data_IF_009170503097
#
_entry.id   IF_009170503097
#
_cell.length_a   1.000
_cell.length_b   1.000
_cell.length_c   1.000
_cell.angle_alpha   90.00
_cell.angle_beta   90.00
_cell.angle_gamma   90.00
#
_symmetry.space_group_name_H-M   'P 1'
#
loop_
_entity.id
_entity.type
_entity.pdbx_description
1 polymer ?
#
# COMPACT_ATOMS: atom_id res chain seq x y z
N UNK A 1 32.17 6.98 0.94
CA UNK A 1 31.37 8.41 0.16
C UNK A 1 29.90 8.04 1.08
N UNK A 2 29.93 9.63 1.89
CA UNK A 2 28.21 9.83 2.79
C UNK A 2 27.49 10.08 1.35
N UNK A 3 26.60 9.08 1.66
CA UNK A 3 25.14 8.70 0.82
C UNK A 3 24.57 9.95 1.04
N UNK A 4 24.34 10.64 -0.05
CA UNK A 4 23.75 12.32 -0.05
C UNK A 4 22.01 12.19 -0.01
N UNK A 5 21.74 11.39 0.60
CA UNK A 5 19.76 11.48 0.58
C UNK A 5 19.32 12.07 0.79
N UNK A 6 18.53 12.35 0.04
CA UNK A 6 17.36 13.64 0.48
C UNK A 6 16.17 13.34 0.78
N UNK A 7 15.53 12.08 0.57
CA UNK A 7 14.42 11.53 0.78
C UNK A 7 14.01 10.28 2.03
N UNK A 8 13.59 10.01 2.53
CA UNK A 8 13.28 8.97 3.23
C UNK A 8 12.93 7.90 2.39
N UNK A 9 11.47 8.53 2.17
CA UNK A 9 10.90 6.72 1.68
C UNK A 9 10.32 7.59 0.50
N UNK A 10 10.48 7.43 -0.83
CA UNK A 10 9.58 7.68 -2.37
C UNK A 10 8.43 6.04 -2.60
N UNK A 11 7.47 5.94 -3.00
CA UNK A 11 6.76 5.44 -3.17
C UNK A 11 6.31 4.85 -4.68
N UNK A 12 5.86 4.08 -5.49
CA UNK A 12 4.95 4.05 -6.80
C UNK A 12 4.05 2.92 -6.52
N UNK A 13 2.55 3.40 -6.60
CA UNK A 13 1.69 2.74 -6.67
C UNK A 13 0.62 3.30 -7.30
N UNK A 14 -0.84 2.70 -7.60
CA UNK A 14 -2.13 3.53 -7.89
C UNK A 14 -2.76 4.83 -7.07
N UNK A 15 -2.68 5.74 -8.00
CA UNK A 15 -3.31 6.91 -7.56
C UNK A 15 -4.34 6.91 -7.63
N UNK A 16 -5.28 6.76 -7.04
CA UNK A 16 -7.04 7.12 -6.85
C UNK A 16 -7.76 7.39 -5.88
N UNK A 17 -8.56 7.32 -5.79
CA UNK A 17 -10.15 7.96 -4.89
C UNK A 17 -10.32 7.22 -3.95
N UNK A 18 -10.85 6.62 -2.93
CA UNK A 18 -11.51 6.01 -2.14
C UNK A 18 -12.61 6.66 -1.42
N UNK A 19 -14.18 5.63 -2.29
CA UNK A 19 -15.40 6.08 -1.87
C UNK A 19 -16.12 5.45 -0.73
N UNK A 20 -15.72 5.36 0.49
CA UNK A 20 -16.61 4.42 1.25
C UNK A 20 -17.90 4.68 1.52
N UNK A 21 -18.79 3.31 1.29
CA UNK A 21 -19.94 3.27 1.42
C UNK A 21 -19.99 2.34 2.74
N UNK A 22 -21.22 2.34 3.43
CA UNK A 22 -21.93 1.49 4.25
C UNK A 22 -22.90 0.71 3.62
N UNK A 23 -23.07 -0.59 3.41
CA UNK A 23 -23.74 -1.61 2.65
C UNK A 23 -24.29 -2.52 3.56
N UNK A 24 -25.41 -3.68 3.35
CA UNK A 24 -26.02 -4.80 3.74
C UNK A 24 -24.90 -6.05 2.91
N UNK A 25 -24.75 -6.92 3.81
CA UNK A 25 -24.64 -8.23 3.34
C UNK A 25 -25.56 -8.68 1.95
N UNK A 26 -26.99 -8.67 2.37
CA UNK A 26 -27.76 -8.94 0.56
C UNK A 26 -27.61 -8.16 -0.27
N UNK A 27 -26.94 -6.68 -0.22
CA UNK A 27 -26.93 -6.01 -1.14
C UNK A 27 -25.11 -6.43 -2.26
N UNK A 28 -24.52 -7.27 -1.43
CA UNK A 28 -23.36 -7.79 -2.46
C UNK A 28 -24.07 -9.18 -3.37
N UNK A 29 -24.78 -9.58 -2.77
CA UNK A 29 -25.19 -11.02 -3.27
C UNK A 29 -25.99 -10.06 -4.27
N UNK A 30 -26.91 -9.31 -4.08
CA UNK A 30 -27.89 -8.78 -5.33
C UNK A 30 -26.70 -8.30 -6.90
N UNK A 31 -25.29 -7.56 -6.17
CA UNK A 31 -24.97 -6.91 -7.06
C UNK A 31 -24.14 -7.84 -7.80
N UNK A 32 -23.75 -9.33 -7.47
CA UNK A 32 -23.01 -10.36 -7.69
C UNK A 32 -21.10 -9.63 -7.18
N UNK A 33 -21.08 -9.16 -5.67
CA UNK A 33 -19.60 -8.94 -5.77
C UNK A 33 -19.09 -9.42 -4.74
N UNK A 34 -18.26 -10.18 -4.72
CA UNK A 34 -17.79 -11.22 -4.12
C UNK A 34 -16.85 -10.29 -2.53
N UNK A 35 -17.39 -10.70 -1.53
CA UNK A 35 -17.21 -10.27 -0.50
C UNK A 35 -15.46 -10.07 0.30
N UNK A 36 -14.43 -9.03 0.51
CA UNK A 36 -13.75 -9.35 1.32
C UNK A 36 -12.55 -8.82 0.33
N UNK A 37 -12.77 -8.93 -0.86
CA UNK A 37 -11.76 -8.60 -1.79
C UNK A 37 -11.87 -7.74 -2.72
N UNK A 38 -10.36 -7.80 -3.50
CA UNK A 38 -10.34 -6.50 -4.15
C UNK A 38 -11.01 -7.02 -5.74
N UNK A 39 -12.12 -6.47 -6.35
CA UNK A 39 -12.67 -6.54 -7.44
C UNK A 39 -11.88 -5.62 -8.41
N UNK A 40 -11.23 -6.14 -9.36
CA UNK A 40 -11.28 -4.73 -10.66
C UNK A 40 -12.93 -4.74 -11.02
N UNK A 41 -12.96 -3.75 -11.44
CA UNK A 41 -14.43 -3.43 -12.44
C UNK A 41 -13.97 -2.24 -13.62
N UNK A 42 -15.07 -2.01 -14.13
CA UNK A 42 -14.81 -1.63 -15.55
C UNK A 42 -15.48 -0.26 -15.41
N UNK A 43 -15.40 0.84 -15.85
CA UNK A 43 -15.97 2.40 -15.83
C UNK A 43 -16.87 2.59 -15.29
N UNK A 44 -17.86 1.58 -16.44
CA UNK A 44 -19.34 1.74 -16.39
C UNK A 44 -19.77 1.32 -15.06
N UNK A 45 -19.48 -0.21 -14.66
CA UNK A 45 -19.45 -1.19 -13.20
C UNK A 45 -19.43 -0.32 -12.46
N UNK A 46 -18.56 0.41 -12.02
CA UNK A 46 -17.63 1.88 -11.14
C UNK A 46 -19.08 2.93 -11.26
N UNK A 47 -19.49 3.16 -12.14
CA UNK A 47 -20.43 4.40 -12.45
C UNK A 47 -21.65 3.73 -11.79
N UNK A 48 -22.15 2.72 -12.20
CA UNK A 48 -23.51 2.09 -11.96
C UNK A 48 -23.54 1.70 -10.06
N UNK A 49 -22.48 1.13 -9.81
CA UNK A 49 -22.62 0.59 -7.89
C UNK A 49 -22.60 2.22 -7.59
N UNK A 50 -21.69 3.03 -7.89
CA UNK A 50 -21.98 4.41 -7.34
C UNK A 50 -23.27 5.31 -7.24
N UNK A 51 -24.62 4.84 -8.29
CA UNK A 51 -25.23 5.21 -8.10
C UNK A 51 -26.70 4.81 -7.10
N UNK A 52 -26.02 3.38 -7.03
CA UNK A 52 -26.64 2.68 -5.79
C UNK A 52 -26.49 2.54 -4.63
N UNK A 53 -25.15 2.96 -3.88
CA UNK A 53 -25.31 3.42 -2.41
C UNK A 53 -24.55 5.39 -2.47
N UNK A 54 -24.48 5.21 -1.11
CA UNK A 54 -24.23 6.43 -0.83
C UNK A 54 -23.06 6.41 -0.27
N UNK A 55 -21.99 7.35 -0.73
CA UNK A 55 -20.98 8.11 -0.24
C UNK A 55 -20.90 8.28 1.73
N UNK A 56 -20.50 7.59 2.38
CA UNK A 56 -19.82 8.27 3.66
C UNK A 56 -19.04 9.04 4.15
N UNK A 57 -17.68 9.04 3.18
CA UNK A 57 -16.57 9.55 3.46
C UNK A 57 -15.89 9.12 1.91
N UNK A 58 -15.16 10.08 0.91
CA UNK A 58 -14.38 9.99 -0.19
C UNK A 58 -13.11 11.04 0.35
N UNK A 59 -11.66 10.07 0.22
CA UNK A 59 -10.92 10.36 0.44
C UNK A 59 -9.62 10.05 -0.65
N UNK A 60 -8.23 10.58 -1.19
CA UNK A 60 -7.29 10.12 -1.43
C UNK A 60 -7.19 8.83 -0.91
N UNK A 61 -7.26 7.91 -1.82
CA UNK A 61 -6.72 6.46 -1.45
C UNK A 61 -5.30 6.00 -2.46
N UNK A 62 -5.70 4.74 -2.24
CA UNK A 62 -4.18 4.08 -2.96
C UNK A 62 -3.17 3.47 -1.71
N UNK A 63 -2.84 1.86 -1.33
CA UNK A 63 -2.42 1.73 -0.74
C UNK A 63 -0.67 2.37 -0.41
N UNK A 64 -0.01 1.99 -1.66
CA UNK A 64 1.16 3.01 -1.60
C UNK A 64 1.00 4.54 -1.17
N UNK A 65 -0.12 4.90 -1.40
CA UNK A 65 -0.09 6.59 -1.01
C UNK A 65 -0.64 6.97 0.19
N UNK A 66 -1.49 5.54 0.92
CA UNK A 66 -1.64 5.95 2.13
C UNK A 66 -0.84 5.46 3.25
N UNK A 67 0.32 4.75 3.08
CA UNK A 67 1.84 4.68 3.81
C UNK A 67 2.29 5.63 3.45
N UNK A 68 2.51 6.59 2.28
CA UNK A 68 3.24 7.71 1.88
C UNK A 68 2.90 8.77 3.00
N UNK A 69 1.84 8.91 2.86
CA UNK A 69 0.83 10.19 3.69
C UNK A 69 1.20 9.99 5.26
N UNK A 70 0.82 8.69 5.72
CA UNK A 70 1.47 8.36 7.01
C UNK A 70 2.20 8.61 7.39
N UNK A 71 3.42 7.87 6.93
CA UNK A 71 5.09 8.80 6.61
C UNK A 71 5.54 10.32 6.97
N UNK A 72 4.82 10.84 5.86
CA UNK A 72 4.91 12.31 6.10
C UNK A 72 4.42 12.96 7.25
N UNK A 73 3.04 12.77 8.06
CA UNK A 73 2.73 13.23 9.05
C UNK A 73 3.53 12.57 10.08
N UNK A 74 4.48 11.54 10.07
CA UNK A 74 5.02 11.39 10.76
C UNK A 74 6.42 11.99 11.05
N UNK A 75 6.49 12.74 9.94
CA UNK A 75 7.84 13.76 9.65
C UNK A 75 8.74 12.95 8.73
N UNK A 76 8.55 12.84 8.06
CA UNK A 76 9.74 12.19 7.35
C UNK A 76 9.49 12.75 5.61
N UNK A 77 10.62 12.94 4.48
CA UNK A 77 10.87 13.43 3.73
C UNK A 77 10.05 12.37 2.58
N UNK A 78 8.97 12.64 2.03
CA UNK A 78 8.71 11.43 1.02
C UNK A 78 8.30 12.43 -0.35
N UNK A 79 8.03 10.48 -0.76
CA UNK A 79 7.61 11.55 -2.38
C UNK A 79 6.76 10.17 -3.19
N UNK A 80 6.07 10.23 -4.06
CA UNK A 80 4.89 9.89 -4.27
C UNK A 80 5.38 9.63 -5.92
N UNK A 81 4.77 8.46 -7.02
CA UNK A 81 5.04 8.60 -7.65
C UNK A 81 3.25 7.59 -8.35
N UNK A 82 2.60 8.20 -9.00
CA UNK A 82 1.39 7.35 -9.81
C UNK A 82 0.54 8.68 -10.41
N UNK A 83 -0.12 7.81 -11.60
CA UNK A 83 -0.93 8.73 -12.67
C UNK A 83 -2.16 9.00 -12.26
N UNK A 84 -2.76 10.22 -12.43
CA UNK A 84 -3.74 10.68 -12.75
C UNK A 84 -4.30 11.30 -13.67
N UNK A 85 -5.46 11.47 -13.84
CA UNK A 85 -6.21 12.17 -15.00
C UNK A 85 -6.47 13.77 -14.65
N UNK A 86 -6.36 14.90 -15.43
CA UNK A 86 -6.81 16.12 -15.53
C UNK A 86 -8.30 16.13 -15.22
N UNK A 87 -8.78 15.61 -14.19
CA UNK A 87 -9.82 15.96 -13.72
C UNK A 87 -10.10 16.53 -12.46
N UNK A 88 -11.07 16.15 -12.01
CA UNK A 88 -11.77 17.01 -10.69
C UNK A 88 -11.28 15.91 -9.77
N UNK A 89 -11.38 14.84 -9.52
CA UNK A 89 -10.56 13.43 -8.62
C UNK A 89 -9.25 13.63 -8.66
N UNK A 90 -8.49 13.50 -9.94
CA UNK A 90 -7.07 13.98 -9.53
C UNK A 90 -6.45 15.22 -9.02
N UNK A 91 -7.35 16.36 -9.11
CA UNK A 91 -7.26 17.15 -8.63
C UNK A 91 -7.15 17.75 -6.82
N UNK A 92 -8.13 16.81 -6.23
CA UNK A 92 -8.56 16.09 -5.10
C UNK A 92 -7.04 15.45 -4.72
N UNK A 93 -6.67 14.24 -5.13
CA UNK A 93 -5.68 13.59 -4.91
C UNK A 93 -4.48 14.20 -4.80
N UNK A 94 -4.16 15.11 -5.94
CA UNK A 94 -2.92 16.09 -5.76
C UNK A 94 -2.88 17.00 -4.87
N UNK A 95 -3.76 17.70 -5.03
CA UNK A 95 -3.93 18.44 -3.57
C UNK A 95 -3.78 18.11 -1.86
N UNK A 96 -3.87 16.79 -1.92
CA UNK A 96 -3.84 16.06 -0.90
C UNK A 96 -2.65 15.42 -0.61
N UNK A 97 -2.01 15.38 -1.54
CA UNK A 97 -0.44 14.68 -1.07
C UNK A 97 0.43 16.08 -0.64
N UNK A 98 0.08 16.97 -1.85
CA UNK A 98 0.87 18.76 -1.78
C UNK A 98 0.58 18.96 0.04
N UNK A 99 -0.56 19.09 0.48
CA UNK A 99 -0.89 19.14 1.69
C UNK A 99 -0.17 18.78 2.99
N UNK A 100 0.09 17.46 2.42
CA UNK A 100 0.81 16.13 3.37
C UNK A 100 2.19 16.52 3.22
N UNK A 101 2.47 17.58 2.79
CA UNK A 101 3.80 17.73 2.21
C UNK A 101 4.85 16.94 1.02
N UNK A 102 4.12 16.27 0.88
CA UNK A 102 4.82 15.07 -0.43
C UNK A 102 4.82 15.10 -1.62
N UNK A 103 6.38 14.89 -1.95
CA UNK A 103 6.30 15.41 -3.62
C UNK A 103 5.67 14.57 -4.58
N UNK A 104 5.28 15.16 -5.17
CA UNK A 104 4.52 14.44 -6.23
C UNK A 104 4.76 15.31 -7.46
N UNK A 105 5.27 14.95 -8.24
CA UNK A 105 5.72 15.25 -9.83
C UNK A 105 5.42 14.47 -11.09
N UNK A 106 4.50 13.64 -10.90
CA UNK A 106 4.12 12.63 -11.99
C UNK A 106 2.89 13.52 -13.00
N UNK A 107 3.44 13.74 -14.20
CA UNK A 107 2.71 14.37 -15.30
C UNK A 107 1.31 14.03 -15.06
N UNK A 108 -0.35 14.65 -15.38
CA UNK A 108 -1.82 14.55 -15.32
C UNK A 108 -1.26 13.17 -16.78
N UNK A 109 -2.23 12.63 -16.87
CA UNK A 109 -2.68 11.50 -17.68
C UNK A 109 -2.36 12.29 -19.31
N UNK A 110 -2.09 12.04 -20.50
CA UNK A 110 -2.56 12.87 -21.69
C UNK A 110 -4.30 13.27 -22.09
N UNK A 111 -4.04 15.03 -22.27
CA UNK A 111 -5.16 14.74 -23.07
C UNK A 111 -6.06 14.31 -23.76
N UNK A 112 -5.33 13.70 -24.66
CA UNK A 112 -5.77 12.58 -25.80
C UNK A 112 -6.78 11.53 -25.62
N UNK A 113 -6.54 10.86 -23.79
CA UNK A 113 -7.16 10.08 -23.64
C UNK A 113 -7.92 10.21 -22.70
N UNK A 114 -9.32 9.47 -22.59
CA UNK A 114 -10.73 9.81 -21.67
C UNK A 114 -10.95 8.99 -20.67
N UNK A 115 -9.90 8.82 -20.42
CA UNK A 115 -10.26 8.02 -18.82
C UNK A 115 -9.93 8.82 -17.90
N UNK A 116 -10.45 8.24 -16.48
CA UNK A 116 -10.84 9.48 -15.60
C UNK A 116 -9.86 9.36 -14.48
N UNK A 117 -9.32 9.71 -13.46
CA UNK A 117 -8.69 9.36 -12.63
C UNK A 117 -9.30 7.82 -11.69
N UNK A 118 -8.35 7.25 -11.37
CA UNK A 118 -8.96 5.58 -10.48
C UNK A 118 -9.29 5.83 -9.23
N UNK A 119 -10.65 4.97 -9.24
CA UNK A 119 -11.70 4.94 -7.62
C UNK A 119 -11.64 3.76 -7.15
N UNK A 120 -11.63 3.45 -5.99
CA UNK A 120 -11.88 2.00 -5.36
C UNK A 120 -13.17 2.51 -4.66
N UNK A 121 -14.20 1.53 -4.81
CA UNK A 121 -15.59 2.15 -4.07
C UNK A 121 -15.16 0.43 -2.95
N UNK A 122 -14.65 1.27 -1.56
CA UNK A 122 -15.23 0.60 -0.37
C UNK A 122 -16.11 0.27 -0.31
N UNK A 123 -17.08 -0.86 -0.04
CA UNK A 123 -18.46 -1.58 0.60
C UNK A 123 -18.11 -2.15 2.06
N UNK A 124 -18.33 -1.73 3.12
CA UNK A 124 -18.32 -2.04 4.43
C UNK A 124 -19.49 -2.61 4.96
N UNK A 125 -19.56 -3.79 5.03
CA UNK A 125 -20.47 -4.43 5.71
C UNK A 125 -20.51 -4.19 7.44
N UNK A 126 -22.01 -5.01 7.69
CA UNK A 126 -22.02 -4.35 9.40
C UNK A 126 -20.87 -5.25 9.91
N UNK A 127 -20.38 -6.30 9.94
CA UNK A 127 -18.95 -7.07 10.26
C UNK A 127 -17.91 -6.37 10.44
N UNK A 128 -17.73 -4.93 9.67
CA UNK A 128 -16.63 -4.26 9.32
C UNK A 128 -15.99 -5.08 7.93
N UNK A 129 -16.30 -5.99 7.70
CA UNK A 129 -15.61 -6.80 6.56
C UNK A 129 -15.63 -5.52 5.40
N UNK A 130 -14.51 -5.45 4.63
CA UNK A 130 -14.04 -4.44 3.24
C UNK A 130 -14.60 -5.42 1.95
N UNK A 131 -15.30 -4.77 1.10
CA UNK A 131 -15.07 -5.34 -0.62
C UNK A 131 -14.86 -4.17 -1.55
N UNK A 132 -13.65 -4.42 -1.95
CA UNK A 132 -13.17 -3.09 -2.94
C UNK A 132 -13.48 -3.64 -3.96
N UNK A 133 -14.30 -2.30 -4.57
CA UNK A 133 -14.26 -2.28 -6.50
C UNK A 133 -13.77 -1.70 -7.01
N UNK A 134 -12.73 -1.38 -7.63
CA UNK A 134 -11.68 -1.12 -8.03
C UNK A 134 -11.51 -0.70 -9.58
N UNK A 135 -11.75 0.53 -10.04
CA UNK A 135 -11.57 0.97 -11.32
C UNK A 135 -10.70 1.71 -11.20
N UNK A 136 -9.56 1.22 -12.23
CA UNK A 136 -8.12 1.59 -12.41
C UNK A 136 -7.73 3.13 -13.04
N UNK A 137 -8.75 3.14 -14.07
CA UNK A 137 -8.72 4.46 -15.07
C UNK A 137 -7.03 5.03 -14.99
N UNK A 138 -6.72 5.98 -15.11
CA UNK A 138 -5.86 6.80 -15.30
C UNK A 138 -4.47 6.38 -15.03
N UNK A 139 -4.53 5.79 -13.50
CA UNK A 139 -3.38 4.55 -13.02
C UNK A 139 -2.81 3.99 -13.62
N UNK A 140 -3.34 2.93 -14.35
CA UNK A 140 -3.12 1.98 -15.86
C UNK A 140 -2.18 2.42 -16.84
N UNK A 141 -2.20 3.74 -16.83
CA UNK A 141 -1.42 4.55 -17.86
C UNK A 141 -0.36 4.62 -16.85
N UNK A 142 -0.09 4.58 -15.74
CA UNK A 142 1.51 4.99 -15.40
C UNK A 142 2.75 4.07 -16.57
N UNK A 143 3.65 4.81 -17.00
CA UNK A 143 4.87 3.94 -17.62
C UNK A 143 6.27 4.47 -17.12
N UNK A 144 6.96 3.71 -17.96
CA UNK A 144 8.51 4.13 -17.67
C UNK A 144 9.03 5.47 -17.74
N UNK A 145 8.58 6.31 -18.80
CA UNK A 145 8.27 8.15 -18.61
C UNK A 145 7.91 8.96 -17.62
N UNK A 146 7.15 7.96 -16.73
CA UNK A 146 6.66 9.08 -15.72
C UNK A 146 7.39 8.81 -14.13
N UNK A 147 8.89 7.63 -14.58
CA UNK A 147 9.41 7.59 -13.19
C UNK A 147 10.30 8.77 -13.30
N UNK A 148 10.25 9.15 -11.95
CA UNK A 148 11.23 10.30 -11.11
C UNK A 148 12.96 9.67 -11.25
N UNK A 149 13.80 9.32 -11.84
CA UNK A 149 14.68 8.79 -11.75
C UNK A 149 15.84 9.86 -10.22
N UNK A 150 15.81 10.94 -10.21
CA UNK A 150 16.06 11.84 -9.24
C UNK A 150 15.60 11.32 -7.72
N UNK A 151 14.44 11.44 -7.85
CA UNK A 151 13.36 11.05 -6.65
C UNK A 151 13.94 9.91 -6.15
N UNK A 152 13.91 8.89 -6.88
CA UNK A 152 14.17 7.42 -6.13
C UNK A 152 15.93 7.19 -5.75
N UNK A 153 16.44 7.91 -6.98
CA UNK A 153 18.39 7.66 -6.43
C UNK A 153 18.52 8.73 -4.82
N UNK A 154 17.86 9.47 -4.64
CA UNK A 154 18.48 10.69 -3.53
C UNK A 154 17.38 10.06 -2.18
N UNK A 155 16.33 8.58 -2.20
CA UNK A 155 15.89 7.96 -1.40
C UNK A 155 16.49 7.04 -0.89
N UNK A 156 16.41 6.97 0.48
CA UNK A 156 16.65 6.23 1.19
C UNK A 156 15.98 4.48 1.04
N UNK A 157 14.53 4.58 0.94
CA UNK A 157 13.39 3.57 0.48
C UNK A 157 12.89 4.16 -0.65
N UNK A 158 13.06 2.78 -1.65
CA UNK A 158 11.68 2.93 -2.95
C UNK A 158 10.70 1.85 -2.38
N UNK A 159 9.77 2.80 -2.02
CA UNK A 159 8.02 1.79 -1.64
C UNK A 159 7.20 1.02 -2.91
N UNK A 160 7.19 -0.44 -3.34
CA UNK A 160 6.68 -0.79 -4.37
C UNK A 160 5.44 -1.01 -3.97
N UNK A 161 3.91 -1.03 -4.30
CA UNK A 161 2.95 -1.63 -4.30
C UNK A 161 2.68 -2.57 -5.12
N UNK A 162 2.21 -3.63 -5.00
CA UNK A 162 1.74 -5.36 -5.92
C UNK A 162 0.85 -4.75 -6.54
N UNK A 163 -0.38 -4.19 -6.15
CA UNK A 163 -1.44 -3.69 -7.15
C UNK A 163 -1.11 -3.69 -8.06
N UNK A 164 0.04 -3.00 -8.70
CA UNK A 164 1.06 -2.23 -10.29
C UNK A 164 1.05 -3.63 -11.17
N UNK A 165 1.26 -5.10 -10.62
CA UNK A 165 1.63 -6.10 -11.55
C UNK A 165 0.29 -6.19 -12.52
N UNK A 166 -0.80 -5.50 -12.29
CA UNK A 166 -2.24 -5.78 -13.27
C UNK A 166 -1.73 -5.06 -14.51
N UNK A 167 -1.17 -4.26 -14.54
CA UNK A 167 -0.93 -3.23 -16.10
C UNK A 167 0.59 -3.58 -16.84
N UNK A 168 0.51 -4.28 -17.72
CA UNK A 168 2.49 -4.01 -18.67
C UNK A 168 3.19 -3.10 -18.18
N UNK A 169 2.61 -1.92 -18.74
CA UNK A 169 3.15 -0.86 -18.67
C UNK A 169 4.00 -0.72 -17.21
N UNK A 170 2.77 -0.49 -16.35
CA UNK A 170 3.40 -0.71 -14.82
C UNK A 170 4.55 -1.13 -14.52
N UNK A 171 4.47 -2.82 -14.95
CA UNK A 171 5.69 -3.69 -14.68
C UNK A 171 7.18 -3.32 -15.51
N UNK A 172 7.02 -2.64 -16.70
CA UNK A 172 8.49 -1.92 -16.75
C UNK A 172 8.75 -1.14 -16.12
N UNK A 173 7.96 0.32 -15.85
CA UNK A 173 7.97 1.12 -14.63
C UNK A 173 8.51 0.69 -13.70
N UNK A 174 8.20 -0.26 -12.76
CA UNK A 174 8.60 -0.90 -11.56
C UNK A 174 9.63 -1.98 -12.08
N UNK A 175 10.49 -2.38 -13.18
CA UNK A 175 11.15 -2.98 -13.22
C UNK A 175 12.83 -1.50 -13.48
N UNK A 176 11.96 -0.35 -14.13
CA UNK A 176 12.86 0.52 -14.32
C UNK A 176 13.29 1.38 -13.19
N UNK A 177 12.19 1.32 -12.48
CA UNK A 177 12.52 2.40 -10.61
C UNK A 177 13.54 1.18 -9.83
N UNK A 178 13.19 -0.17 -10.02
CA UNK A 178 14.13 -1.08 -9.24
C UNK A 178 15.83 -0.83 -9.67
N UNK A 179 15.94 -0.88 -11.51
CA UNK A 179 16.93 -1.16 -11.67
C UNK A 179 17.90 0.76 -11.25
N UNK A 180 17.28 1.53 -11.06
CA UNK A 180 17.31 3.10 -11.24
C UNK A 180 17.68 2.89 -9.22
N UNK A 181 17.08 2.23 -8.27
CA UNK A 181 17.19 2.19 -6.76
C UNK A 181 18.44 1.26 -6.93
N UNK A 182 18.66 -0.19 -7.27
CA UNK A 182 20.28 -0.66 -7.23
C UNK A 182 21.18 -0.06 -7.70
N UNK A 183 21.42 0.64 -8.90
CA UNK A 183 22.56 1.85 -9.37
C UNK A 183 22.93 2.63 -8.28
N UNK A 184 21.77 3.00 -7.68
CA UNK A 184 21.91 4.19 -6.51
C UNK A 184 21.70 3.92 -4.74
N UNK A 185 21.80 2.28 -4.68
CA UNK A 185 21.58 1.82 -3.31
C UNK A 185 20.45 2.37 -2.43
N UNK A 186 19.67 2.56 -3.20
CA UNK A 186 18.56 2.71 -3.12
C UNK A 186 17.55 1.62 -2.24
N UNK A 187 17.50 1.03 -1.18
CA UNK A 187 16.97 -0.19 -0.62
C UNK A 187 15.20 -0.21 -1.27
N UNK A 188 14.69 -1.27 -1.60
CA UNK A 188 13.89 -2.06 -1.82
C UNK A 188 12.65 -2.62 -1.05
N UNK A 189 11.65 -1.99 -0.51
CA UNK A 189 10.31 -2.59 -0.21
C UNK A 189 9.33 -2.85 -0.81
N UNK A 190 8.96 -3.99 -0.75
CA UNK A 190 7.11 -4.32 -1.65
C UNK A 190 6.29 -4.80 -0.43
N UNK A 191 5.12 -4.01 -0.80
CA UNK A 191 3.53 -4.86 -0.05
C UNK A 191 3.09 -5.69 -1.54
N UNK A 192 3.05 -6.87 -0.99
CA UNK A 192 2.25 -8.18 -1.52
C UNK A 192 0.46 -8.01 -1.46
N UNK A 193 0.59 -6.55 -1.07
CA UNK A 193 -0.86 -5.87 -1.51
C UNK A 193 -2.25 -7.03 -1.31
N UNK A 194 -2.45 -7.70 -1.54
CA UNK A 194 -4.02 -8.68 -1.97
C UNK A 194 -3.32 -10.51 -1.92
N UNK A 195 -4.09 -11.07 -1.50
CA UNK A 195 -3.55 -12.69 -2.31
C UNK A 195 -4.37 -12.47 -3.34
N UNK A 196 -5.61 -12.11 -3.64
CA UNK A 196 -5.98 -12.17 -5.23
C UNK A 196 -5.22 -11.59 -6.58
N UNK A 197 -4.39 -10.28 -5.82
CA UNK A 197 -3.04 -10.27 -6.65
C UNK A 197 -2.06 -11.14 -7.40
N UNK A 198 -1.31 -11.35 -5.92
CA UNK A 198 -0.52 -12.87 -5.43
C UNK A 198 -1.02 -13.86 -6.46
N UNK A 199 -1.79 -14.53 -6.56
CA UNK A 199 -2.69 -15.38 -7.23
C UNK A 199 -2.39 -15.24 -9.04
N UNK A 200 -2.68 -14.31 -9.49
CA UNK A 200 -2.39 -13.77 -10.63
C UNK A 200 -1.42 -13.53 -11.10
N UNK A 201 -0.22 -13.10 -10.45
CA UNK A 201 1.12 -12.23 -10.80
C UNK A 201 2.03 -13.16 -9.64
N UNK A 202 1.72 -14.33 -9.11
CA UNK A 202 2.67 -14.80 -8.31
C UNK A 202 4.10 -15.59 -8.95
N UNK A 203 4.36 -15.56 -10.06
CA UNK A 203 5.92 -15.77 -10.80
C UNK A 203 6.32 -14.59 -11.02
N UNK A 204 5.87 -13.32 -10.97
CA UNK A 204 6.33 -11.59 -10.64
C UNK A 204 6.99 -11.65 -9.70
N UNK A 205 6.34 -11.73 -8.55
CA UNK A 205 6.49 -11.52 -6.92
C UNK A 205 7.67 -12.31 -6.75
N UNK A 206 7.25 -13.75 -7.03
CA UNK A 206 8.51 -14.71 -6.46
C UNK A 206 9.84 -14.02 -7.05
N UNK A 207 10.00 -13.94 -8.49
CA UNK A 207 10.73 -13.38 -9.07
C UNK A 207 11.47 -11.86 -8.33
N UNK A 208 10.84 -11.05 -8.41
CA UNK A 208 11.10 -9.71 -7.61
C UNK A 208 11.61 -10.10 -6.02
N UNK A 209 11.13 -10.87 -5.90
CA UNK A 209 11.18 -10.91 -4.16
C UNK A 209 13.00 -11.43 -4.16
N UNK A 210 13.06 -12.66 -4.76
CA UNK A 210 14.08 -12.97 -5.05
C UNK A 210 15.77 -12.55 -5.30
N UNK A 211 15.35 -11.00 -6.23
CA UNK A 211 16.46 -10.66 -6.93
C UNK A 211 16.43 -9.12 -6.52
N UNK A 212 15.00 -8.55 -5.62
CA UNK A 212 15.26 -7.18 -5.61
C UNK A 212 15.01 -6.88 -4.19
N UNK A 213 14.15 -7.92 -3.81
CA UNK A 213 13.35 -6.71 -2.28
C UNK A 213 14.45 -7.42 -1.00
N UNK A 214 14.48 -6.16 -0.27
CA UNK A 214 15.39 -6.06 1.06
C UNK A 214 13.81 -6.25 1.86
N UNK A 215 13.11 -5.97 1.59
CA UNK A 215 12.06 -5.81 2.76
C UNK A 215 10.51 -6.08 1.86
N UNK A 216 9.91 -6.82 2.77
CA UNK A 216 8.47 -7.63 1.92
C UNK A 216 7.50 -7.17 3.26
N UNK A 217 6.31 -6.53 3.05
CA UNK A 217 5.17 -6.35 3.46
C UNK A 217 4.55 -7.58 3.42
N UNK A 218 3.58 -8.26 3.60
CA UNK A 218 2.44 -9.53 3.54
C UNK A 218 1.75 -9.36 4.53
N UNK A 219 0.15 -10.01 4.42
CA UNK A 219 -0.73 -10.82 5.86
C UNK A 219 -0.13 -12.61 5.16
N UNK A 220 -0.75 -12.75 6.41
CA UNK A 220 -0.96 -14.14 6.35
C UNK A 220 -1.81 -14.85 5.03
N UNK A 221 -2.60 -14.47 4.55
CA UNK A 221 -3.13 -14.94 3.37
C UNK A 221 -2.66 -14.16 2.13
N UNK A 222 -1.82 -13.79 2.10
CA UNK A 222 -1.32 -13.45 0.59
C UNK A 222 0.30 -14.47 0.95
N UNK A 223 1.09 -14.30 1.70
CA UNK A 223 1.81 -15.53 2.19
C UNK A 223 1.57 -17.00 1.65
N UNK A 224 0.51 -17.10 2.13
CA UNK A 224 -0.34 -18.77 1.68
C UNK A 224 -0.34 -18.78 0.48
N UNK A 225 -0.84 -17.98 -0.48
CA UNK A 225 -0.78 -17.63 -1.61
C UNK A 225 0.17 -17.64 -2.63
N UNK A 226 1.06 -16.78 -2.08
CA UNK A 226 2.26 -16.78 -3.11
C UNK A 226 3.19 -18.15 -2.58
N UNK A 227 2.98 -18.68 -1.70
CA UNK A 227 3.98 -20.29 -1.77
C UNK A 227 2.58 -21.35 -1.75
N UNK A 228 1.75 -21.56 -2.16
CA UNK A 228 0.71 -22.33 -2.35
C UNK A 228 0.20 -23.50 -1.40
N UNK A 229 0.01 -23.09 -0.65
CA UNK A 229 0.47 -23.71 0.76
C UNK A 229 -0.43 -23.27 1.99
N UNK A 230 -1.10 -24.13 2.53
CA UNK A 230 -2.41 -23.83 3.30
C UNK A 230 -1.78 -23.66 5.03
N UNK A 231 -0.44 -24.10 5.12
CA UNK A 231 -0.38 -23.40 6.64
C UNK A 231 0.59 -22.51 6.40
N UNK A 232 0.68 -21.54 7.45
CA UNK A 232 1.60 -20.37 7.54
C UNK A 232 2.62 -20.95 7.67
N UNK A 233 3.47 -21.92 8.68
CA UNK A 233 4.29 -22.29 8.80
C UNK A 233 5.04 -22.79 7.82
N UNK A 234 4.62 -23.44 7.14
CA UNK A 234 5.59 -23.68 5.45
C UNK A 234 5.63 -22.64 5.20
N UNK A 235 5.22 -21.75 4.38
CA UNK A 235 5.24 -20.71 4.23
C UNK A 235 6.32 -19.55 4.69
N UNK A 236 6.31 -19.52 5.91
CA UNK A 236 7.40 -19.25 7.10
C UNK A 236 8.67 -19.72 6.72
N UNK A 237 8.48 -20.91 6.84
CA UNK A 237 10.06 -21.90 6.09
C UNK A 237 10.48 -21.46 4.83
N UNK A 238 9.51 -21.54 3.74
CA UNK A 238 10.11 -20.94 2.69
C UNK A 238 10.26 -19.75 2.29
N UNK A 239 9.95 -18.69 2.64
CA UNK A 239 10.55 -17.15 2.76
C UNK A 239 11.15 -16.62 3.36
N UNK A 240 11.23 -17.62 4.84
CA UNK A 240 13.09 -17.35 5.71
C UNK A 240 14.09 -17.75 4.68
N UNK A 241 14.20 -18.37 4.05
CA UNK A 241 15.38 -18.76 3.24
C UNK A 241 15.58 -17.81 1.98
N UNK A 242 14.79 -17.33 1.07
CA UNK A 242 15.00 -16.37 -0.13
C UNK A 242 15.03 -14.81 0.43
N UNK A 243 14.89 -14.32 1.51
CA UNK A 243 14.23 -13.17 1.62
C UNK A 243 15.05 -12.35 2.85
N UNK A 244 15.76 -10.96 2.50
CA UNK A 244 16.44 -10.45 4.16
C UNK A 244 15.51 -10.41 5.12
N UNK A 245 14.20 -9.73 5.10
CA UNK A 245 13.51 -9.44 5.80
C UNK A 245 11.74 -9.36 5.73
N UNK A 246 11.32 -10.16 6.34
CA UNK A 246 9.47 -9.95 5.89
C UNK A 246 8.72 -9.95 7.21
N UNK A 247 7.97 -9.17 6.94
CA UNK A 247 7.06 -8.37 8.20
C UNK A 247 5.59 -8.94 7.95
N UNK A 248 5.07 -9.71 8.27
CA UNK A 248 3.92 -10.62 7.98
C UNK A 248 3.01 -10.46 9.09
N UNK A 249 1.87 -9.56 8.79
CA UNK A 249 0.65 -8.93 9.93
C UNK A 249 -0.60 -10.03 9.57
N UNK A 250 -0.58 -10.13 11.33
CA UNK A 250 -1.58 -11.18 11.47
C UNK A 250 -2.73 -11.05 12.22
N UNK A 251 -3.47 -10.08 11.65
CA UNK A 251 -4.62 -9.62 12.65
C UNK A 251 -4.49 -9.16 13.83
N UNK A 252 -5.40 -9.47 15.02
CA UNK A 252 -5.46 -9.40 16.14
C UNK A 252 -4.06 -9.80 16.72
N UNK A 253 -3.50 -10.98 16.26
CA UNK A 253 -2.18 -11.98 17.10
C UNK A 253 -0.68 -10.54 16.47
N UNK A 254 -1.13 -9.97 15.88
CA UNK A 254 0.03 -8.53 15.92
C UNK A 254 0.92 -9.06 14.73
N UNK A 255 2.29 -9.26 14.08
CA UNK A 255 3.02 -9.29 13.37
C UNK A 255 3.75 -10.00 12.87
N UNK A 256 4.49 -11.47 12.52
CA UNK A 256 5.48 -11.99 12.59
C UNK A 256 6.72 -11.67 11.98
N UNK A 257 8.26 -11.39 11.96
CA UNK A 257 8.99 -11.06 11.76
C UNK A 257 10.18 -11.95 11.01
N UNK A 258 10.65 -12.23 10.35
CA UNK A 258 11.25 -13.13 9.32
C UNK A 258 12.50 -12.62 9.12
N UNK A 259 13.89 -13.02 9.53
CA UNK A 259 15.00 -12.43 9.46
C UNK A 259 16.10 -12.93 9.45
N UNK A 260 16.98 -13.31 8.87
CA UNK A 260 18.30 -14.30 8.98
C UNK A 260 17.97 -15.77 9.34
N UNK A 261 16.64 -16.73 8.88
CA UNK A 261 16.71 -17.69 9.57
C UNK A 261 15.82 -17.18 11.05
N UNK A 262 15.73 -16.09 11.48
CA UNK A 262 15.35 -16.27 13.22
C UNK A 262 13.18 -15.84 12.70
N UNK A 263 12.29 -16.41 13.31
CA UNK A 263 11.42 -15.65 13.27
C UNK A 263 10.62 -15.66 14.75
N UNK A 264 10.08 -14.35 14.61
CA UNK A 264 10.06 -13.47 16.18
C UNK A 264 8.56 -13.19 15.59
N UNK A 265 7.69 -13.40 16.73
CA UNK A 265 6.33 -12.60 16.89
C UNK A 265 6.10 -11.29 17.74
N UNK A 266 5.85 -10.46 17.32
CA UNK A 266 5.19 -9.20 17.41
C UNK A 266 3.79 -9.15 18.20
N UNK A 267 3.30 -9.23 18.85
CA UNK A 267 2.41 -8.94 19.70
C UNK A 267 1.53 -7.41 19.88
N UNK A 268 0.58 -7.39 19.21
CA UNK A 268 -0.56 -6.10 19.26
C UNK A 268 -1.34 -5.66 20.42
N UNK A 269 -1.63 -4.22 20.40
CA UNK A 269 -2.71 -4.39 21.49
C UNK A 269 -4.66 -4.07 20.83
N UNK A 270 -5.38 -4.66 21.75
CA UNK A 270 -6.58 -4.85 21.15
C UNK A 270 -7.19 -3.40 20.95
N UNK A 271 -7.21 -3.02 20.63
CA UNK A 271 -8.64 -1.92 19.34
C UNK A 271 -9.78 -2.18 19.47
N UNK A 272 -10.77 -1.23 19.37
CA UNK A 272 -12.34 -1.65 19.22
C UNK A 272 -12.25 -0.88 17.38
N UNK A 273 -12.12 -1.90 16.70
CA UNK A 273 -12.33 -1.75 15.25
C UNK A 273 -13.47 -1.11 14.54
N UNK A 274 -12.92 0.07 13.79
CA UNK A 274 -13.97 0.87 13.22
C UNK A 274 -14.14 0.30 11.56
N UNK A 275 -13.26 0.71 10.74
CA UNK A 275 -12.90 0.48 9.90
C UNK A 275 -11.58 -0.19 9.58
N UNK A 276 -11.52 -1.71 8.72
CA UNK A 276 -10.13 -2.10 8.44
C UNK A 276 -8.97 -1.91 7.36
N UNK A 277 -9.23 -0.44 6.53
CA UNK A 277 -9.24 -0.23 5.80
C UNK A 277 -7.55 0.12 6.07
N UNK A 278 -6.54 0.07 5.28
CA UNK A 278 -5.20 0.90 5.74
C UNK A 278 -4.89 0.26 6.53
N UNK A 279 -5.43 -0.65 6.75
CA UNK A 279 -4.31 -1.23 8.73
C UNK A 279 -3.09 -1.73 8.29
N UNK A 280 -2.69 -2.56 6.77
CA UNK A 280 -1.92 -3.05 6.06
C UNK A 280 -0.74 -1.96 5.84
N UNK A 281 -1.01 -0.76 5.23
CA UNK A 281 -0.71 0.60 4.47
C UNK A 281 0.52 1.57 6.17
N UNK A 282 -0.41 1.45 7.00
CA UNK A 282 -0.36 2.09 7.71
C UNK A 282 0.63 0.68 8.81
N UNK A 283 0.97 0.03 9.15
CA UNK A 283 1.43 -1.27 9.49
C UNK A 283 2.79 -1.00 9.22
N UNK A 284 3.13 -0.53 7.06
CA UNK A 284 4.05 -0.28 6.69
C UNK A 284 4.46 1.14 6.78
N UNK A 285 3.98 2.00 7.34
CA UNK A 285 4.40 3.23 7.58
C UNK A 285 5.17 2.99 9.00
N UNK A 286 4.18 2.66 9.72
CA UNK A 286 5.61 2.37 11.30
C UNK A 286 6.35 1.58 11.04
N UNK A 287 6.79 0.40 10.48
CA UNK A 287 7.67 0.07 10.26
C UNK A 287 8.97 1.19 9.75
N UNK A 288 8.71 1.46 8.47
CA UNK A 288 9.45 1.81 7.30
C UNK A 288 9.95 3.43 8.45
N UNK A 289 9.34 3.82 9.49
CA UNK A 289 9.34 4.99 10.20
C UNK A 289 10.45 4.48 10.75
N UNK A 290 10.47 3.48 11.75
CA UNK A 290 11.40 2.81 12.60
C UNK A 290 12.82 2.50 11.92
N UNK A 291 12.58 2.22 10.70
CA UNK A 291 13.83 1.66 9.74
C UNK A 291 14.64 3.43 10.06
N UNK A 292 13.86 4.50 9.39
CA UNK A 292 14.61 5.84 9.21
C UNK A 292 14.58 6.26 10.73
N UNK A 293 14.91 5.73 11.69
CA UNK A 293 15.15 6.04 13.37
C UNK A 293 16.11 4.82 13.36
N UNK A 294 16.51 4.32 12.81
CA UNK A 294 17.61 3.18 13.29
C UNK A 294 17.23 2.08 14.02
N UNK A 295 15.74 1.87 14.39
CA UNK A 295 15.09 0.97 15.65
C UNK A 295 15.72 -0.41 15.01
N UNK A 296 15.49 -1.49 15.99
CA UNK A 296 15.48 -2.65 15.95
C UNK A 296 14.35 -3.01 15.08
N UNK A 297 14.29 -4.44 14.20
CA UNK A 297 13.63 -4.58 13.17
C UNK A 297 12.14 -5.15 14.38
N UNK A 298 12.06 -5.24 15.78
CA UNK A 298 11.41 -6.30 16.82
C UNK A 298 10.29 -4.41 16.86
N UNK A 299 11.33 -2.83 16.96
CA UNK A 299 10.87 -1.90 17.92
C UNK A 299 10.00 -1.81 16.48
N UNK A 300 10.35 -2.09 15.19
CA UNK A 300 9.94 -1.30 13.61
C UNK A 300 8.51 -2.27 13.94
N UNK A 301 8.28 -3.02 14.07
CA UNK A 301 7.21 -3.71 14.07
C UNK A 301 6.56 -3.42 15.27
N UNK A 302 6.81 -3.54 16.00
CA UNK A 302 5.61 -2.90 17.49
C UNK A 302 5.13 -1.70 16.92
N UNK A 303 6.05 -0.46 16.95
CA UNK A 303 5.30 1.00 16.09
C UNK A 303 4.72 0.61 15.03
N UNK A 304 4.89 -0.38 14.21
CA UNK A 304 3.94 -1.00 13.07
C UNK A 304 2.61 -1.42 13.49
N UNK A 305 2.11 -2.41 14.49
CA UNK A 305 1.41 -2.59 15.34
C UNK A 305 0.86 -1.47 15.70
N UNK A 306 1.19 -0.72 15.96
CA UNK A 306 0.38 0.74 17.15
C UNK A 306 -0.10 1.42 15.85
N UNK A 307 0.64 2.06 15.01
CA UNK A 307 -0.16 2.92 13.92
C UNK A 307 -1.14 2.28 13.28
N UNK A 308 -0.92 0.68 13.04
CA UNK A 308 -1.97 0.08 12.33
C UNK A 308 -3.20 0.13 13.06
N UNK A 309 -2.85 0.07 14.58
CA UNK A 309 -3.86 -0.02 15.63
C UNK A 309 -4.67 1.54 15.59
N UNK A 310 -4.06 2.79 15.78
CA UNK A 310 -4.73 3.85 15.10
C UNK A 310 -5.58 4.18 13.77
N UNK A 311 -5.29 3.73 12.97
CA UNK A 311 -6.25 3.38 11.81
C UNK A 311 -7.38 2.69 11.92
N UNK A 312 -6.95 1.94 12.50
CA UNK A 312 -8.21 0.89 12.95
C UNK A 312 -9.60 1.37 13.76
N UNK A 313 -9.25 2.75 14.68
CA UNK A 313 -10.12 3.43 14.71
C UNK A 313 -11.00 4.57 14.21
N UNK A 314 -11.04 4.61 12.99
CA UNK A 314 -11.34 5.36 12.52
C UNK A 314 -12.01 5.19 10.74
N UNK A 315 -12.77 6.15 10.12
CA UNK A 315 -13.60 5.41 8.93
C UNK A 315 -12.29 5.60 7.93
N UNK A 316 -11.97 5.00 7.02
CA UNK A 316 -10.74 4.79 6.43
C UNK A 316 -9.73 5.18 6.36
N UNK A 317 -8.86 4.69 5.24
CA UNK A 317 -7.48 3.97 5.27
C UNK A 317 -6.53 5.29 6.27
N UNK A 318 -6.63 6.26 6.25
CA UNK A 318 -5.66 7.73 6.91
C UNK A 318 -6.08 8.14 7.59
N UNK A 319 -5.18 8.16 9.09
CA UNK A 319 -5.22 9.18 10.53
C UNK A 319 -4.90 10.60 10.43
N UNK A 320 -5.91 11.21 10.37
CA UNK A 320 -6.20 12.69 10.01
C UNK A 320 -5.08 13.52 11.03
N UNK A 321 -5.05 12.98 12.64
CA UNK A 321 -4.93 13.65 13.30
C UNK A 321 -2.73 13.65 13.25
N UNK A 322 -2.30 14.73 13.96
CA UNK A 322 -1.05 14.88 13.13
C UNK A 322 -0.73 13.06 14.83
N UNK A 323 0.39 12.52 13.88
CA UNK A 323 1.37 11.75 15.09
C UNK A 323 2.77 11.98 15.57
N UNK A 324 3.30 13.30 15.20
CA UNK A 324 4.22 13.30 16.08
C UNK A 324 4.64 13.33 17.25
N UNK A 325 3.09 13.55 18.31
CA UNK A 325 3.13 13.60 19.65
C UNK A 325 3.01 11.87 20.19
N UNK A 326 2.67 10.99 19.17
CA UNK A 326 2.62 9.91 19.61
C UNK A 326 3.77 9.35 19.39
N UNK A 327 4.46 9.46 18.60
CA UNK A 327 6.14 8.98 18.57
C UNK A 327 7.02 9.28 19.73
N UNK A 328 6.39 10.50 20.01
CA UNK A 328 7.46 11.27 21.68
C UNK A 328 7.18 10.55 22.29
N UNK A 329 5.90 9.30 22.77
CA UNK A 329 5.41 9.09 23.64
C UNK A 329 5.61 7.33 23.59
N UNK A 330 6.26 7.15 22.09
CA UNK A 330 6.56 5.22 22.22
C UNK A 330 7.99 5.38 21.69
N UNK A 331 8.74 6.41 21.53
CA UNK A 331 10.56 5.81 20.85
C UNK A 331 11.09 6.37 22.43
#
# INVERSE_FOLDING_TARGET
>A
MTDNKKYDVVAIGNAMLDVLCEVSEPFLDQEGISKGVMNLVSRERSNNILKLVKPVKETAGGSAANTISTLAKLGLKTGYIGKIADDQQGGVFKKDLIHDSIIYKTAFLDKGNSESTGKCIVLITPDKERTMNTYLGATEYLSDIDIDEELIAYSEWLYLEGYRFDGQESKKAFYKAIEIAKKNKTKIAITLSDSFCVDRHRSDFINLLNESADLVFCNEDELKSLYEVEYIEAAQKLIADTISCVACTCAEKGAYLFHKSSIRRISTKKVSVIDTTGAGDNFASGFLYGLSKNFSLEKCAALGNEIAGEVLTVYGPRIEKSLTNFIKVNA
#
